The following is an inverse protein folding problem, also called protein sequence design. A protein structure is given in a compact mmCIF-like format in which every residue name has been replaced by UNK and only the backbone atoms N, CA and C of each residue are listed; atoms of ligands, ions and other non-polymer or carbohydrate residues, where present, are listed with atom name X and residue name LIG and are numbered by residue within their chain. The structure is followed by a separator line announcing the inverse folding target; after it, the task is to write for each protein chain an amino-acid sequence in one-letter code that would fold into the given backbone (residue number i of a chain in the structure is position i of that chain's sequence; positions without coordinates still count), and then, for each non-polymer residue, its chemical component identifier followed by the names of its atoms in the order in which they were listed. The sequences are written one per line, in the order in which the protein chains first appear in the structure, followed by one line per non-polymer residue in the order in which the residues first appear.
data_IF_478405357684
#
_entry.id   IF_478405357684
#
_cell.length_a   1.000
_cell.length_b   1.000
_cell.length_c   1.000
_cell.angle_alpha   90.00
_cell.angle_beta   90.00
_cell.angle_gamma   90.00
#
_symmetry.space_group_name_H-M   'P 1'
#
loop_
_entity.id
_entity.type
_entity.pdbx_description
1 polymer ?
#
# COMPACT_ATOMS: atom_id res chain seq x y z
N UNK A 1 -3.39 -11.45 1.18
CA UNK A 1 -4.39 -10.92 1.09
C UNK A 1 -4.82 -11.24 -0.55
N UNK A 2 -6.15 -11.92 -1.11
CA UNK A 2 -6.42 -12.54 -2.03
C UNK A 2 -6.64 -11.48 -3.08
N UNK A 3 -7.22 -10.15 -3.36
CA UNK A 3 -6.69 -8.77 -3.81
C UNK A 3 -5.54 -9.21 -4.48
N UNK A 4 -4.87 -9.18 -3.91
CA UNK A 4 -3.30 -8.52 -4.49
C UNK A 4 -2.44 -9.74 -4.71
N UNK A 5 -3.05 -11.15 -4.64
CA UNK A 5 -2.44 -12.48 -5.71
C UNK A 5 -3.33 -12.62 -6.95
N UNK A 6 -5.00 -11.99 -6.97
CA UNK A 6 -5.24 -12.28 -8.21
C UNK A 6 -4.58 -10.96 -8.77
N UNK A 7 -4.32 -10.31 -8.97
CA UNK A 7 -3.77 -9.00 -9.37
C UNK A 7 -2.28 -9.79 -9.86
N UNK A 8 -1.84 -10.22 -9.44
CA UNK A 8 -0.28 -10.86 -9.90
C UNK A 8 -0.64 -12.34 -10.33
N UNK A 9 -2.16 -13.19 -10.82
CA UNK A 9 -2.24 -14.06 -11.03
C UNK A 9 -1.85 -15.51 -10.78
N UNK A 10 -1.50 -14.95 -9.27
CA UNK A 10 -0.35 -16.26 -8.17
C UNK A 10 -1.31 -17.41 -8.03
N UNK A 11 -1.16 -18.45 -8.45
CA UNK A 11 -1.85 -20.02 -7.94
C UNK A 11 -0.40 -20.79 -7.18
N UNK A 12 -1.22 -21.25 -6.29
CA UNK A 12 -0.43 -22.13 -5.27
C UNK A 12 0.59 -23.29 -6.12
N UNK A 13 1.41 -23.11 -6.03
CA UNK A 13 2.32 -24.71 -7.09
C UNK A 13 1.45 -25.38 -6.85
N UNK A 14 1.34 -26.53 -8.10
CA UNK A 14 1.60 -28.24 -7.40
C UNK A 14 2.72 -28.28 -7.05
N UNK A 15 2.64 -29.31 -6.28
CA UNK A 15 4.28 -29.80 -5.57
C UNK A 15 4.44 -30.74 -6.57
N UNK A 16 3.87 -31.68 -6.43
CA UNK A 16 4.04 -32.46 -7.79
C UNK A 16 4.87 -32.40 -9.10
N UNK A 17 4.15 -31.61 -9.67
CA UNK A 17 4.34 -31.05 -10.81
C UNK A 17 5.66 -30.21 -11.04
N UNK A 18 6.10 -29.51 -9.85
CA UNK A 18 7.53 -29.09 -9.36
C UNK A 18 8.25 -30.02 -9.14
N UNK A 19 7.83 -30.97 -8.18
CA UNK A 19 9.48 -31.97 -8.34
C UNK A 19 9.81 -32.94 -9.24
N UNK A 20 8.45 -33.44 -9.77
CA UNK A 20 8.65 -34.68 -10.72
C UNK A 20 7.79 -34.70 -12.13
N UNK A 21 7.58 -32.94 -12.41
CA UNK A 21 6.98 -32.36 -13.52
C UNK A 21 8.56 -32.85 -14.97
N UNK A 22 8.03 -32.64 -15.64
CA UNK A 22 8.98 -32.71 -16.90
C UNK A 22 9.91 -31.28 -17.08
N UNK A 23 10.94 -31.72 -16.80
CA UNK A 23 12.26 -31.19 -17.46
C UNK A 23 12.99 -31.05 -18.33
N UNK A 24 12.46 -30.09 -19.80
CA UNK A 24 13.25 -30.04 -20.81
C UNK A 24 14.49 -29.68 -20.88
N UNK A 25 15.07 -30.46 -21.47
CA UNK A 25 17.00 -30.52 -21.16
C UNK A 25 17.07 -29.09 -22.63
N UNK A 26 17.92 -27.90 -21.92
CA UNK A 26 18.01 -26.65 -22.45
C UNK A 26 18.98 -26.40 -22.10
N UNK A 27 20.09 -25.62 -22.99
CA UNK A 27 20.75 -25.29 -22.79
C UNK A 27 20.83 -23.53 -23.16
N UNK A 28 20.83 -22.65 -22.53
CA UNK A 28 20.47 -21.36 -22.65
C UNK A 28 21.60 -20.65 -22.33
N UNK A 29 22.03 -20.20 -23.89
CA UNK A 29 23.11 -19.03 -23.88
C UNK A 29 23.19 -17.68 -23.82
N UNK A 30 23.64 -17.26 -23.48
CA UNK A 30 23.27 -15.56 -22.50
C UNK A 30 24.49 -14.79 -23.08
N UNK A 31 23.71 -13.79 -24.11
CA UNK A 31 25.30 -12.65 -24.66
C UNK A 31 25.02 -11.82 -23.69
N UNK A 32 26.32 -11.78 -22.34
CA UNK A 32 25.75 -10.47 -21.95
C UNK A 32 26.20 -8.95 -22.45
N UNK A 33 26.75 -8.73 -23.65
CA UNK A 33 27.20 -7.43 -24.43
C UNK A 33 25.55 -6.78 -24.49
N UNK A 34 24.33 -7.36 -24.10
CA UNK A 34 23.01 -6.51 -24.21
C UNK A 34 23.04 -5.51 -22.83
N UNK A 35 23.97 -6.24 -21.71
CA UNK A 35 24.18 -5.26 -20.44
C UNK A 35 25.23 -4.01 -20.32
N UNK A 36 26.62 -4.17 -21.53
CA UNK A 36 27.03 -3.06 -21.34
C UNK A 36 27.00 -1.88 -21.76
N UNK A 37 25.68 -1.62 -22.25
CA UNK A 37 25.48 0.37 -22.74
C UNK A 37 23.63 0.57 -22.08
N UNK A 38 24.36 1.51 -20.83
CA UNK A 38 23.23 2.31 -20.94
C UNK A 38 22.30 1.38 -19.62
N UNK A 39 22.45 0.72 -18.67
CA UNK A 39 21.25 0.73 -17.82
C UNK A 39 20.73 1.65 -17.18
N UNK A 40 19.85 2.31 -17.25
CA UNK A 40 18.82 3.13 -16.52
C UNK A 40 18.13 2.36 -15.49
N UNK A 41 18.58 2.53 -14.19
CA UNK A 41 18.10 1.74 -13.15
C UNK A 41 16.84 3.15 -13.36
N UNK A 42 15.86 1.48 -13.04
CA UNK A 42 14.34 2.13 -12.74
C UNK A 42 14.42 1.85 -11.59
N UNK A 43 14.09 3.01 -10.73
CA UNK A 43 13.59 2.60 -9.02
C UNK A 43 12.50 1.42 -9.26
N UNK A 44 12.61 0.79 -8.07
CA UNK A 44 11.97 -0.44 -7.54
C UNK A 44 10.19 0.04 -8.02
N UNK A 45 9.62 0.01 -8.66
CA UNK A 45 8.47 0.49 -8.72
C UNK A 45 7.56 -0.51 -7.61
N UNK A 46 7.04 0.35 -6.73
CA UNK A 46 5.73 -0.33 -6.00
C UNK A 46 6.20 -0.79 -4.59
N UNK A 47 6.87 0.06 -3.71
CA UNK A 47 7.23 -0.23 -2.40
C UNK A 47 6.31 0.72 -1.86
N UNK A 48 5.17 0.25 -1.63
CA UNK A 48 4.20 0.79 -0.47
C UNK A 48 4.56 0.24 0.42
N UNK A 49 5.92 1.37 1.30
CA UNK A 49 5.90 1.74 2.54
C UNK A 49 4.42 1.85 3.73
N UNK A 50 4.09 0.08 3.88
CA UNK A 50 3.19 0.91 4.64
C UNK A 50 3.31 1.13 6.30
N UNK A 51 2.54 2.09 6.48
CA UNK A 51 3.16 2.90 7.44
C UNK A 51 3.05 1.98 9.08
N UNK A 52 3.63 1.66 8.94
CA UNK A 52 4.22 1.09 10.88
C UNK A 52 4.25 1.93 11.76
N UNK A 53 2.65 2.10 12.47
CA UNK A 53 2.64 2.94 13.20
C UNK A 53 1.03 3.01 13.95
N UNK A 54 1.04 2.10 14.79
CA UNK A 54 0.07 1.55 14.96
C UNK A 54 -0.52 2.30 16.74
N UNK A 55 -0.60 3.78 16.72
CA UNK A 55 -1.28 3.89 17.63
C UNK A 55 -2.67 4.11 16.98
N UNK A 56 -3.85 3.08 17.96
CA UNK A 56 -4.80 3.46 17.37
C UNK A 56 -5.46 4.65 17.69
N UNK A 57 -6.13 5.02 16.45
CA UNK A 57 -6.18 6.51 16.30
C UNK A 57 -7.90 6.48 16.16
N UNK A 58 -8.23 7.39 17.18
CA UNK A 58 -10.42 7.96 16.74
C UNK A 58 -10.07 9.11 16.33
N UNK A 59 -11.28 9.07 15.40
CA UNK A 59 -12.23 9.77 15.14
C UNK A 59 -13.72 9.76 14.92
N UNK A 60 -14.45 10.91 15.62
CA UNK A 60 -15.67 10.42 16.43
C UNK A 60 -15.77 9.74 17.64
N UNK A 61 -15.19 9.03 17.66
CA UNK A 61 -14.91 7.89 18.61
C UNK A 61 -15.14 6.47 18.06
N UNK A 62 -14.88 6.56 16.73
CA UNK A 62 -14.73 5.61 16.07
C UNK A 62 -13.55 5.17 15.72
N UNK A 63 -12.70 3.94 16.17
CA UNK A 63 -11.66 3.17 16.00
C UNK A 63 -10.78 3.30 14.35
N UNK A 64 -9.73 3.99 14.04
CA UNK A 64 -9.20 4.23 12.45
C UNK A 64 -8.44 2.41 12.16
N UNK A 65 -8.89 2.31 11.36
CA UNK A 65 -8.04 1.13 10.11
C UNK A 65 -7.26 1.90 9.74
N UNK A 66 -5.51 1.40 10.22
CA UNK A 66 -4.69 2.02 9.57
C UNK A 66 -3.48 0.63 9.61
N UNK A 67 -3.19 -0.54 10.00
CA UNK A 67 -2.83 -1.39 9.86
C UNK A 67 -3.07 -2.35 8.64
N UNK A 68 -2.38 -2.02 7.53
CA UNK A 68 -2.95 -2.59 6.31
C UNK A 68 -1.93 -3.55 6.04
N UNK A 69 -1.93 -5.02 6.09
CA UNK A 69 -0.72 -5.54 6.01
C UNK A 69 -1.26 -7.28 4.58
N UNK A 70 -0.44 -7.08 3.60
CA UNK A 70 -1.05 -8.15 2.84
C UNK A 70 -0.52 -10.06 2.95
N UNK A 71 0.39 -9.88 3.76
CA UNK A 71 0.71 -10.99 3.98
C UNK A 71 0.90 -10.68 5.95
N UNK A 72 -0.06 -11.33 6.97
CA UNK A 72 0.13 -10.75 7.88
C UNK A 72 0.56 -12.16 8.57
N UNK A 73 0.49 -13.01 8.15
CA UNK A 73 1.84 -14.32 8.72
C UNK A 73 2.47 -14.92 7.89
N UNK A 74 3.59 -15.24 7.80
CA UNK A 74 4.50 -16.03 7.12
C UNK A 74 5.61 -17.13 8.13
N UNK A 75 5.42 -18.18 8.29
CA UNK A 75 6.53 -19.44 8.60
C UNK A 75 6.53 -20.50 7.69
N UNK A 76 8.05 -20.57 7.62
CA UNK A 76 8.15 -21.83 6.58
C UNK A 76 9.15 -23.41 7.78
N UNK A 77 8.65 -22.87 9.26
CA UNK A 77 8.75 -23.89 9.74
C UNK A 77 8.08 -24.50 10.95
N UNK A 78 7.37 -24.18 10.30
CA UNK A 78 6.26 -25.32 11.57
C UNK A 78 6.04 -26.45 11.60
N UNK A 79 6.43 -27.25 12.63
CA UNK A 79 6.58 -28.47 13.80
C UNK A 79 5.29 -28.63 13.48
N UNK A 80 4.80 -30.11 12.77
CA UNK A 80 3.57 -30.85 13.81
C UNK A 80 3.69 -31.60 14.90
N UNK A 81 3.17 -31.92 15.37
CA UNK A 81 2.71 -32.88 16.58
C UNK A 81 2.97 -34.30 16.65
N UNK A 82 2.59 -35.32 17.45
CA UNK A 82 3.11 -36.55 16.56
C UNK A 82 1.81 -37.21 16.20
N UNK A 83 0.50 -36.67 16.15
CA UNK A 83 -0.64 -37.11 15.17
C UNK A 83 -0.40 -36.23 14.22
N UNK A 84 0.53 -35.31 13.46
CA UNK A 84 0.37 -34.25 12.61
C UNK A 84 -0.59 -33.38 12.21
N UNK A 85 -0.52 -32.66 13.94
CA UNK A 85 -1.01 -31.59 13.74
C UNK A 85 -0.39 -30.74 14.26
N UNK A 86 -0.75 -29.25 13.65
CA UNK A 86 -0.27 -28.05 14.04
C UNK A 86 -1.13 -26.70 14.24
N UNK A 87 -0.92 -25.86 15.48
CA UNK A 87 -1.71 -24.97 15.35
C UNK A 87 -0.77 -23.68 15.29
N UNK A 88 -1.66 -22.62 14.55
CA UNK A 88 -0.68 -21.46 14.33
C UNK A 88 -1.73 -20.31 14.69
N UNK A 89 -1.38 -19.45 15.46
CA UNK A 89 -2.30 -18.15 16.62
C UNK A 89 -1.41 -16.90 15.33
N UNK A 90 -2.17 -15.75 15.08
CA UNK A 90 -2.02 -14.98 14.26
C UNK A 90 -3.01 -14.09 14.47
N UNK A 91 -2.81 -12.78 14.47
CA UNK A 91 -3.27 -11.56 14.50
C UNK A 91 -3.98 -10.96 13.34
N UNK A 92 -5.43 -10.81 12.96
CA UNK A 92 -5.71 -10.49 11.63
C UNK A 92 -4.98 -8.95 11.63
N UNK A 93 -5.02 -8.56 10.62
CA UNK A 93 -4.51 -7.17 10.28
C UNK A 93 -5.90 -6.01 9.85
N UNK A 94 -6.03 -5.28 9.08
CA UNK A 94 -7.28 -3.90 9.54
C UNK A 94 -8.14 -4.13 7.85
N UNK A 95 -6.99 -4.44 7.14
CA UNK A 95 -7.80 -5.25 6.24
C UNK A 95 -8.81 -5.58 5.66
N UNK A 96 -10.15 -5.42 5.04
CA UNK A 96 -11.00 -5.52 5.19
C UNK A 96 -11.33 -6.43 3.60
N UNK A 97 -10.98 -7.83 3.34
CA UNK A 97 -10.55 -8.30 2.09
C UNK A 97 -10.86 -9.80 2.59
N UNK A 98 -10.56 -10.67 1.67
CA UNK A 98 -10.67 -12.15 1.76
C UNK A 98 -8.73 -12.57 1.95
N UNK A 99 -8.47 -13.19 2.88
CA UNK A 99 -7.52 -13.99 2.88
C UNK A 99 -7.05 -15.10 2.59
N UNK A 100 -6.10 -15.65 1.72
CA UNK A 100 -6.01 -17.20 1.38
C UNK A 100 -4.95 -17.59 2.40
N UNK A 101 -4.88 -18.71 3.14
CA UNK A 101 -4.45 -19.15 3.47
C UNK A 101 -3.92 -20.82 2.75
N UNK A 102 -2.57 -20.62 2.59
CA UNK A 102 -1.85 -21.62 2.08
C UNK A 102 -1.36 -22.29 2.79
N UNK A 103 -1.52 -23.74 3.00
CA UNK A 103 -0.22 -24.60 4.03
C UNK A 103 0.84 -25.82 2.83
N UNK A 104 1.80 -25.83 3.23
CA UNK A 104 2.65 -26.73 2.42
C UNK A 104 3.14 -27.78 3.82
N UNK A 105 3.08 -29.06 3.64
CA UNK A 105 3.18 -30.42 4.54
C UNK A 105 4.23 -31.33 3.49
N UNK A 106 5.23 -31.61 4.90
CA UNK A 106 6.30 -32.43 4.21
C UNK A 106 6.53 -33.18 5.46
N UNK A 107 6.85 -34.66 4.65
CA UNK A 107 8.03 -35.35 5.57
C UNK A 107 9.10 -36.18 4.81
N UNK A 108 9.87 -37.21 5.12
CA UNK A 108 10.90 -37.77 4.55
C UNK A 108 10.33 -38.54 2.90
N UNK A 109 9.16 -38.84 2.64
CA UNK A 109 8.64 -39.50 1.43
C UNK A 109 7.31 -39.13 0.89
N UNK A 110 6.87 -37.69 1.79
CA UNK A 110 5.51 -37.52 1.31
C UNK A 110 5.26 -36.53 1.26
N UNK A 111 4.74 -35.36 1.09
CA UNK A 111 4.55 -34.42 0.09
C UNK A 111 2.91 -33.80 -0.02
N UNK A 112 2.46 -32.78 0.76
CA UNK A 112 0.85 -31.88 0.33
C UNK A 112 1.14 -30.90 0.53
N UNK A 113 -0.56 -30.25 -0.44
CA UNK A 113 -0.35 -28.65 0.01
C UNK A 113 -2.18 -28.56 0.03
N UNK A 114 -2.30 -27.17 0.92
CA UNK A 114 -3.96 -27.41 1.04
C UNK A 114 -3.67 -25.78 0.83
N UNK A 115 -5.12 -25.18 0.67
CA UNK A 115 -5.60 -23.66 0.94
C UNK A 115 -7.07 -23.67 1.29
N UNK A 116 -7.84 -22.74 2.04
CA UNK A 116 -8.54 -22.24 1.94
C UNK A 116 -8.77 -20.53 2.69
N UNK A 117 -10.15 -19.56 2.49
CA UNK A 117 -10.20 -19.03 2.75
C UNK A 117 -10.80 -18.12 3.82
N UNK A 118 -10.46 -16.85 4.46
CA UNK A 118 -11.17 -16.13 5.36
C UNK A 118 -11.31 -14.81 5.34
N UNK A 119 -12.56 -14.79 4.94
CA UNK A 119 -13.37 -13.35 5.00
C UNK A 119 -13.65 -12.36 5.84
N UNK A 120 -12.42 -11.28 5.61
CA UNK A 120 -12.70 -10.01 6.40
C UNK A 120 -14.06 -8.97 6.42
N UNK A 121 -14.70 -8.71 6.68
CA UNK A 121 -16.12 -7.48 6.68
C UNK A 121 -16.81 -6.78 7.52
N UNK A 122 -17.22 -5.78 7.54
CA UNK A 122 -18.21 -5.03 8.09
C UNK A 122 -19.27 -4.92 7.64
N UNK A 123 -20.38 -4.45 8.71
CA UNK A 123 -21.86 -4.48 7.31
C UNK A 123 -21.47 -2.92 7.39
N UNK A 124 -20.94 -2.03 8.03
CA UNK A 124 -20.99 -0.46 7.33
C UNK A 124 -18.90 -0.47 7.11
N UNK A 125 -18.73 0.05 6.13
CA UNK A 125 -17.42 0.25 5.40
C UNK A 125 -17.27 1.31 5.13
N UNK A 126 -15.83 1.54 5.01
CA UNK A 126 -15.53 3.39 4.11
C UNK A 126 -14.21 2.82 4.04
N UNK A 127 -13.67 3.46 2.64
CA UNK A 127 -12.66 2.89 1.74
C UNK A 127 -12.56 4.72 1.21
N UNK A 128 -10.87 4.88 1.81
CA UNK A 128 -9.95 6.43 1.54
C UNK A 128 -10.08 6.12 0.15
N UNK A 129 -10.39 7.26 -0.98
CA UNK A 129 -10.15 7.61 -2.26
C UNK A 129 -9.29 9.09 -2.58
N UNK A 130 -7.92 8.50 -2.08
CA UNK A 130 -6.83 10.02 -2.01
C UNK A 130 -6.16 9.63 -3.56
N UNK A 131 -5.68 10.97 -4.19
CA UNK A 131 -4.91 11.09 -4.69
C UNK A 131 -3.09 10.28 -4.60
N UNK A 132 -2.70 9.87 -5.21
CA UNK A 132 -1.49 9.07 -4.68
C UNK A 132 -0.29 9.78 -4.36
N UNK A 133 -0.04 11.01 -4.79
CA UNK A 133 0.17 12.27 -3.63
C UNK A 133 -0.18 13.44 -4.37
N UNK A 134 0.65 14.46 -4.03
CA UNK A 134 -0.15 15.64 -4.11
C UNK A 134 1.18 17.12 -4.03
N UNK A 135 0.88 18.03 -4.73
CA UNK A 135 2.14 18.91 -4.55
C UNK A 135 1.79 20.14 -3.86
N UNK A 136 2.70 20.99 -2.99
CA UNK A 136 2.61 22.14 -2.22
C UNK A 136 2.18 23.08 -3.08
N UNK A 137 0.83 23.76 -2.69
CA UNK A 137 -0.35 24.60 -3.35
C UNK A 137 -1.08 24.12 -4.43
N UNK A 138 -1.04 22.39 -4.64
CA UNK A 138 -1.87 22.15 -5.22
C UNK A 138 -3.78 21.88 -4.10
N UNK A 139 -4.91 22.54 -4.88
CA UNK A 139 -6.20 22.07 -4.59
C UNK A 139 -6.53 20.87 -5.10
N UNK A 140 -7.19 19.92 -4.55
CA UNK A 140 -7.48 18.94 -4.79
C UNK A 140 -8.83 18.27 -3.92
N UNK A 141 -9.79 17.24 -4.81
CA UNK A 141 -10.52 16.76 -3.83
C UNK A 141 -10.25 15.12 -3.15
N UNK A 142 -10.31 15.43 -1.55
CA UNK A 142 -10.07 13.99 -1.03
C UNK A 142 -11.17 13.16 -0.98
N UNK A 143 -11.56 12.05 -0.85
CA UNK A 143 -12.96 11.28 -1.45
C UNK A 143 -12.89 9.65 0.01
N UNK A 144 -13.99 10.20 0.46
CA UNK A 144 -14.24 8.26 1.42
C UNK A 144 -15.47 7.35 0.43
N UNK A 145 -15.46 6.22 -0.11
CA UNK A 145 -16.23 5.86 -0.39
C UNK A 145 -16.95 4.91 0.72
N UNK A 146 -18.21 5.70 1.09
CA UNK A 146 -18.99 3.98 2.00
C UNK A 146 -19.93 3.05 1.36
N UNK A 147 -19.99 1.74 1.85
CA UNK A 147 -20.28 1.20 1.81
C UNK A 147 -21.18 0.53 2.85
N UNK A 148 -22.83 0.38 2.65
CA UNK A 148 -23.89 -0.34 3.30
C UNK A 148 -24.38 -1.98 3.11
N UNK A 149 -23.47 -2.53 4.15
CA UNK A 149 -24.42 -4.11 3.75
C UNK A 149 -25.42 -4.37 4.96
N UNK A 150 -26.01 -3.62 5.84
CA UNK A 150 -26.87 -3.85 6.67
C UNK A 150 -28.07 -3.13 7.01
N UNK A 151 -27.83 -2.15 7.02
CA UNK A 151 -28.80 -0.80 7.50
C UNK A 151 -30.05 -0.59 6.03
N UNK A 152 -31.19 -0.38 6.24
CA UNK A 152 -32.06 -0.54 5.56
C UNK A 152 -32.54 0.72 4.71
N UNK A 153 -32.76 2.17 6.03
CA UNK A 153 -32.70 3.12 6.03
C UNK A 153 -31.16 3.93 5.52
N UNK A 154 -30.25 4.00 5.36
CA UNK A 154 -28.74 4.05 4.39
C UNK A 154 -28.94 5.64 4.82
N UNK A 155 -28.99 6.41 6.24
CA UNK A 155 -28.60 7.55 6.59
C UNK A 155 -27.07 6.99 7.31
N UNK A 156 -26.48 8.15 7.01
CA UNK A 156 -25.07 7.69 7.52
C UNK A 156 -24.24 9.17 7.76
N UNK A 157 -23.71 9.50 8.73
CA UNK A 157 -23.14 10.99 8.84
C UNK A 157 -21.36 10.06 8.71
N UNK A 158 -20.81 11.10 7.43
CA UNK A 158 -19.39 10.39 7.08
C UNK A 158 -18.58 12.14 7.53
N UNK A 159 -17.59 12.05 8.47
CA UNK A 159 -16.53 12.46 9.18
C UNK A 159 -15.67 12.34 8.46
N UNK A 160 -14.48 13.67 7.76
CA UNK A 160 -13.03 13.71 7.52
C UNK A 160 -12.24 14.52 7.93
N UNK A 161 -10.71 13.85 8.47
CA UNK A 161 -9.85 14.80 8.82
C UNK A 161 -8.60 14.74 8.53
N UNK A 162 -7.70 16.04 8.39
CA UNK A 162 -6.67 15.85 7.32
C UNK A 162 -6.00 16.44 8.73
N UNK A 163 -4.40 16.02 9.14
CA UNK A 163 -3.25 16.41 9.34
C UNK A 163 -1.85 16.51 9.09
N UNK A 164 -1.28 17.51 9.00
CA UNK A 164 -0.31 17.24 8.44
C UNK A 164 0.31 18.38 6.97
N UNK A 165 0.60 17.43 6.36
CA UNK A 165 0.81 18.73 4.81
C UNK A 165 -0.21 18.77 4.07
N UNK A 166 -1.29 18.82 4.66
CA UNK A 166 -2.65 19.06 3.82
C UNK A 166 -4.10 19.29 4.85
N UNK A 167 -5.00 20.03 4.31
CA UNK A 167 -6.01 21.00 5.02
C UNK A 167 -7.18 20.99 4.51
N UNK A 168 -8.39 20.44 5.55
CA UNK A 168 -9.70 20.32 4.95
C UNK A 168 -10.13 21.86 4.43
N UNK A 169 -10.67 21.88 3.58
CA UNK A 169 -11.59 23.33 3.56
C UNK A 169 -12.76 23.06 2.96
N UNK A 170 -13.98 23.56 4.28
CA UNK A 170 -15.64 23.40 4.46
C UNK A 170 -15.89 22.59 5.87
N UNK A 171 -17.08 22.05 5.42
CA UNK A 171 -17.45 21.07 6.89
C UNK A 171 -16.46 19.72 6.91
N UNK A 172 -16.48 19.49 7.90
CA UNK A 172 -15.92 18.12 8.03
C UNK A 172 -16.54 16.99 8.17
N UNK A 173 -17.88 17.12 8.38
CA UNK A 173 -19.13 16.24 8.56
C UNK A 173 -20.15 16.00 7.60
N UNK A 174 -20.35 15.25 6.62
CA UNK A 174 -21.74 15.45 5.71
C UNK A 174 -22.29 14.22 6.05
N UNK A 175 -23.44 14.26 6.10
CA UNK A 175 -24.84 13.62 6.14
C UNK A 175 -25.17 12.81 4.58
N UNK A 176 -24.90 11.69 4.38
CA UNK A 176 -25.66 11.16 2.85
C UNK A 176 -26.52 9.36 3.43
N UNK A 177 -27.12 9.41 2.22
CA UNK A 177 -28.08 8.08 2.46
C UNK A 177 -27.31 7.18 0.78
N UNK A 178 -26.93 6.03 1.66
CA UNK A 178 -26.75 5.21 0.74
C UNK A 178 -27.32 3.61 1.31
N UNK A 179 -28.28 3.51 0.23
CA UNK A 179 -29.04 2.12 0.00
C UNK A 179 -28.50 0.84 0.68
N UNK A 180 -28.94 0.21 1.31
CA UNK A 180 -28.40 -1.11 1.30
C UNK A 180 -27.75 -1.92 -0.18
N UNK A 181 -26.50 -2.38 0.30
CA UNK A 181 -26.02 -2.82 -1.13
C UNK A 181 -25.67 -2.60 -1.71
N UNK A 182 -25.42 -1.09 -1.24
CA UNK A 182 -25.14 0.12 -2.89
C UNK A 182 -23.90 0.60 -1.97
N UNK A 183 -23.03 1.64 -2.97
CA UNK A 183 -21.57 2.15 -2.50
C UNK A 183 -22.07 3.51 -2.89
N UNK A 184 -21.36 5.05 -1.97
CA UNK A 184 -21.42 6.29 -2.44
C UNK A 184 -20.10 6.81 -2.12
N UNK A 185 -19.70 8.14 -2.71
CA UNK A 185 -18.49 8.54 -2.26
C UNK A 185 -19.23 9.88 -2.12
N UNK A 186 -18.34 10.14 -1.13
CA UNK A 186 -18.12 11.56 -0.12
C UNK A 186 -16.69 12.35 -0.56
N UNK A 187 -17.04 13.74 -0.78
CA UNK A 187 -16.07 14.86 -0.93
C UNK A 187 -15.43 15.49 -0.12
N UNK A 188 -14.20 16.14 -0.19
CA UNK A 188 -14.12 17.11 0.43
C UNK A 188 -13.26 18.03 -0.35
N UNK A 189 -12.88 19.17 -0.29
CA UNK A 189 -11.96 20.10 -0.99
C UNK A 189 -10.58 20.22 0.12
N UNK A 190 -9.48 19.96 -0.40
CA UNK A 190 -8.33 19.76 0.20
C UNK A 190 -7.30 20.73 -0.86
N UNK A 191 -6.23 21.21 0.24
CA UNK A 191 -5.39 21.97 -0.08
C UNK A 191 -4.04 21.14 0.87
N UNK A 192 -3.10 21.40 -0.31
CA UNK A 192 -1.40 20.86 0.36
C UNK A 192 -0.70 22.48 0.48
N UNK A 193 -0.76 22.77 1.96
CA UNK A 193 -0.39 23.76 2.53
C UNK A 193 1.47 23.44 2.58
N UNK A 194 1.98 22.30 2.26
CA UNK A 194 3.20 22.21 3.00
C UNK A 194 3.40 20.99 2.46
N UNK A 195 5.02 20.85 2.34
CA UNK A 195 5.52 19.55 2.24
C UNK A 195 6.02 18.79 2.82
N UNK A 196 5.88 17.15 2.68
CA UNK A 196 6.13 16.30 3.83
C UNK A 196 4.37 15.36 3.70
N UNK A 197 4.12 14.46 5.04
CA UNK A 197 3.38 13.73 4.92
C UNK A 197 2.13 14.25 5.46
N UNK A 198 0.89 13.81 5.05
CA UNK A 198 -0.49 14.17 5.67
C UNK A 198 -1.05 12.63 6.20
N UNK A 199 -1.57 12.90 7.07
CA UNK A 199 -2.85 12.13 7.05
C UNK A 199 -4.06 12.62 7.39
N UNK A 200 -4.73 11.50 6.46
CA UNK A 200 -6.07 11.86 6.37
C UNK A 200 -7.06 10.98 6.52
N UNK A 201 -8.28 11.25 7.38
CA UNK A 201 -8.75 10.15 8.44
C UNK A 201 -10.43 10.20 7.61
N UNK A 202 -10.77 9.22 7.62
CA UNK A 202 -12.23 9.04 7.07
C UNK A 202 -13.24 8.05 8.06
N UNK A 203 -14.00 8.21 9.09
CA UNK A 203 -15.02 7.57 9.70
C UNK A 203 -16.81 8.22 8.87
N UNK A 204 -17.36 6.65 9.21
CA UNK A 204 -18.69 6.62 9.09
C UNK A 204 -19.49 6.01 9.86
N UNK A 205 -20.56 6.80 10.38
CA UNK A 205 -21.09 6.29 11.50
C UNK A 205 -22.92 6.01 11.05
N UNK A 206 -23.56 4.64 11.09
CA UNK A 206 -24.30 3.96 10.93
C UNK A 206 -25.12 4.15 12.04
N UNK A 207 -26.35 3.32 11.97
CA UNK A 207 -27.19 3.22 13.19
C UNK A 207 -26.49 2.61 14.39
N UNK A 208 -26.18 0.99 13.88
CA UNK A 208 -25.53 0.43 15.13
C UNK A 208 -24.11 0.27 14.42
N UNK A 209 -23.34 0.51 13.63
CA UNK A 209 -22.02 -0.10 13.03
C UNK A 209 -21.57 0.93 12.98
N UNK A 210 -20.42 1.33 12.83
CA UNK A 210 -19.46 2.22 12.24
C UNK A 210 -17.75 1.70 11.63
N UNK A 211 -17.38 2.30 10.91
CA UNK A 211 -15.99 1.99 10.25
C UNK A 211 -14.96 3.38 10.34
N UNK A 212 -13.90 3.23 10.29
CA UNK A 212 -12.94 4.22 9.65
C UNK A 212 -11.69 3.69 9.66
N UNK A 213 -10.86 4.54 8.57
CA UNK A 213 -9.80 4.58 7.85
C UNK A 213 -9.11 6.11 8.14
N UNK A 214 -7.72 5.17 7.98
CA UNK A 214 -6.48 6.32 7.65
C UNK A 214 -5.30 6.03 6.63
N UNK A 215 -5.08 7.15 6.00
CA UNK A 215 -4.32 6.65 5.30
C UNK A 215 -3.08 8.07 4.79
N UNK A 216 -2.04 8.01 4.65
CA UNK A 216 -1.08 9.09 4.91
C UNK A 216 -0.96 9.23 2.79
N UNK A 217 -0.91 10.26 2.96
CA UNK A 217 -0.55 11.44 1.60
C UNK A 217 1.04 11.65 1.61
N UNK A 218 1.49 11.65 0.54
CA UNK A 218 2.64 12.69 0.36
C UNK A 218 2.30 13.80 -0.71
N UNK A 219 3.05 14.70 0.64
CA UNK A 219 2.88 16.31 -0.41
C UNK A 219 4.39 16.52 -0.63
N UNK A 220 4.63 16.54 -2.65
CA UNK A 220 6.24 16.94 -2.60
C UNK A 220 6.69 18.22 -2.82
N UNK A 221 7.40 18.56 -2.51
CA UNK A 221 7.56 20.44 -3.15
C UNK A 221 7.51 20.63 -5.10
N UNK A 222 7.73 21.23 -5.46
CA UNK A 222 7.56 21.73 -6.58
C UNK A 222 8.82 22.04 -6.95
N UNK A 223 9.61 20.73 -7.37
CA UNK A 223 10.87 20.83 -7.49
C UNK A 223 11.22 20.65 -9.29
N UNK A 224 12.14 21.36 -9.81
CA UNK A 224 12.78 21.03 -10.69
C UNK A 224 14.52 20.49 -10.76
N UNK A 225 14.57 19.36 -11.55
CA UNK A 225 16.11 18.30 -11.32
C UNK A 225 16.67 18.64 -12.69
N UNK A 226 18.17 19.31 -12.16
CA UNK A 226 18.79 19.73 -13.70
C UNK A 226 20.14 18.93 -13.15
N UNK A 227 19.98 18.03 -14.46
CA UNK A 227 21.89 17.54 -14.49
C UNK A 227 22.25 18.91 -15.11
N UNK A 228 24.11 19.07 -14.23
CA UNK A 228 24.74 19.34 -15.14
C UNK A 228 25.98 18.84 -14.92
N UNK A 229 26.85 18.41 -16.48
CA UNK A 229 27.46 17.46 -16.66
C UNK A 229 28.31 17.99 -17.11
N UNK A 230 29.99 18.16 -16.46
CA UNK A 230 31.26 18.57 -16.45
C UNK A 230 32.18 17.67 -17.97
N UNK A 231 32.76 17.99 -18.64
CA UNK A 231 33.45 16.75 -19.11
C UNK A 231 34.66 17.75 -19.89
N UNK A 232 36.07 16.99 -18.87
CA UNK A 232 37.20 17.44 -19.30
C UNK A 232 37.92 16.54 -19.59
N UNK A 233 39.71 16.53 -20.51
CA UNK A 233 40.39 15.64 -20.76
C UNK A 233 41.92 16.76 -20.32
N UNK A 234 42.14 15.71 -19.46
CA UNK A 234 43.75 15.91 -18.80
C UNK A 234 44.57 14.90 -19.18
N UNK A 235 45.95 15.14 -19.08
CA UNK A 235 47.41 14.18 -18.83
C UNK A 235 47.74 14.52 -17.52
N UNK A 236 47.23 15.44 -16.94
CA UNK A 236 47.51 15.65 -15.21
C UNK A 236 46.39 16.28 -14.57
N UNK A 237 46.44 16.61 -13.30
CA UNK A 237 45.91 17.28 -12.49
C UNK A 237 45.05 18.32 -12.61
N UNK A 238 44.07 18.07 -12.90
CA UNK A 238 42.84 19.41 -13.30
C UNK A 238 41.82 19.79 -12.02
N UNK A 239 41.76 20.57 -11.55
CA UNK A 239 40.52 20.85 -10.76
C UNK A 239 39.34 21.88 -11.41
N UNK A 240 38.10 21.10 -11.32
CA UNK A 240 36.94 21.71 -11.93
C UNK A 240 36.32 22.70 -10.59
N UNK A 241 35.73 23.77 -11.38
CA UNK A 241 35.02 24.32 -10.49
C UNK A 241 33.17 24.01 -10.38
N UNK A 242 32.77 23.45 -9.77
CA UNK A 242 31.24 22.84 -9.87
C UNK A 242 30.66 24.13 -9.84
N UNK A 243 29.95 25.09 -10.01
CA UNK A 243 29.43 26.53 -10.20
C UNK A 243 28.06 26.11 -9.63
N UNK A 244 27.67 25.80 -8.23
CA UNK A 244 26.54 25.46 -8.07
C UNK A 244 25.30 26.97 -8.05
N UNK A 245 23.93 26.53 -8.86
CA UNK A 245 22.82 27.71 -9.02
C UNK A 245 23.18 28.11 -7.50
N UNK A 246 22.50 29.42 -6.98
CA UNK A 246 22.35 29.86 -5.84
C UNK A 246 21.16 29.40 -5.52
N UNK A 247 20.05 29.06 -5.79
CA UNK A 247 18.72 28.15 -5.91
C UNK A 247 18.32 27.10 -5.23
N UNK A 248 19.58 25.95 -5.12
CA UNK A 248 19.33 24.91 -4.83
C UNK A 248 18.96 24.37 -3.70
N UNK A 249 17.87 23.59 -3.51
CA UNK A 249 17.23 22.92 -2.36
C UNK A 249 18.09 22.20 -1.68
N UNK A 250 18.14 22.78 -0.50
CA UNK A 250 19.44 22.19 0.81
C UNK A 250 19.66 20.59 0.61
N UNK A 251 17.73 20.29 0.97
CA UNK A 251 17.47 18.95 1.10
C UNK A 251 17.50 17.71 -0.19
N UNK A 252 17.74 18.33 -1.36
CA UNK A 252 18.02 17.59 -2.64
C UNK A 252 19.40 16.77 -2.26
N UNK A 253 19.13 15.91 -2.50
CA UNK A 253 20.16 14.15 -2.68
C UNK A 253 21.04 14.50 -3.75
N UNK A 254 22.07 15.75 -3.06
CA UNK A 254 23.70 16.49 -4.61
C UNK A 254 24.54 15.08 -4.34
N UNK A 255 24.22 14.11 -5.24
CA UNK A 255 24.97 13.07 -5.88
C UNK A 255 26.16 13.78 -6.61
N UNK A 256 27.03 13.97 -5.93
CA UNK A 256 28.53 14.29 -6.71
C UNK A 256 29.05 13.22 -7.07
#
# INVERSE_FOLDING_TARGET
DEGVLALTDYKTPNLFDYFYGSRPVSVFTMDNRVYVVGQRNFGEKGENRGGGGSSAAKLGGVDLRSNFVFTPYFNAAVTTDKKGRAEVKFKLPDNLTQFRIMAVAMTADEFGSAETFIRVSKPVMVTSNLPRFARKGDTFSCGAVVYNYEDKKGDMEVTARAEGAVKLTGPQTQTVNVPLGAAREVTWACEAVQDGTARVAFSVEGKKDSDGVQTELTVSPVEKQQTLALYAATDGTQEELLDKPGNLNASADNRI
#
